data_IF_800596635054
#
_entry.id   IF_800596635054
#
_cell.length_a   1.000
_cell.length_b   1.000
_cell.length_c   1.000
_cell.angle_alpha   90.00
_cell.angle_beta   90.00
_cell.angle_gamma   90.00
#
_symmetry.space_group_name_H-M   'P 1'
#
loop_
_entity.id
_entity.type
_entity.pdbx_description
1 polymer ?
#
# COMPACT_ATOMS: atom_id res chain seq x y z
N UNK A 1 4.87 2.14 -39.17
CA UNK A 1 4.60 3.21 -38.31
C UNK A 1 5.55 3.58 -37.32
N UNK A 2 6.20 4.53 -37.60
CA UNK A 2 7.26 4.93 -36.03
C UNK A 2 6.30 4.85 -34.83
N UNK A 3 6.96 4.48 -33.53
CA UNK A 3 6.53 4.89 -32.42
C UNK A 3 6.65 5.56 -32.08
N UNK A 4 5.28 6.35 -31.81
CA UNK A 4 5.18 7.51 -31.69
C UNK A 4 5.50 8.35 -29.81
N UNK A 5 5.76 6.81 -29.23
CA UNK A 5 5.94 6.89 -28.27
C UNK A 5 7.57 7.54 -27.67
N UNK A 6 7.89 7.66 -28.79
CA UNK A 6 9.26 7.98 -28.57
C UNK A 6 9.54 9.38 -28.38
N UNK A 7 9.23 9.46 -29.59
CA UNK A 7 8.57 11.26 -29.98
C UNK A 7 8.61 12.05 -28.95
N UNK A 8 7.26 11.73 -28.16
CA UNK A 8 6.05 12.09 -27.35
C UNK A 8 7.42 11.89 -25.76
N UNK A 9 7.93 10.45 -25.59
CA UNK A 9 9.31 10.65 -24.12
C UNK A 9 10.58 11.89 -24.74
N UNK A 10 11.01 12.26 -26.00
CA UNK A 10 11.58 13.14 -25.55
C UNK A 10 11.56 14.48 -25.23
N UNK A 11 9.97 14.88 -26.19
CA UNK A 11 9.72 15.98 -25.72
C UNK A 11 9.64 15.92 -24.19
N UNK A 12 8.63 15.66 -23.74
CA UNK A 12 8.31 15.38 -22.37
C UNK A 12 9.66 15.17 -21.43
N UNK A 13 10.75 14.71 -21.42
CA UNK A 13 11.85 14.63 -21.10
C UNK A 13 13.19 16.16 -21.07
N UNK A 14 13.01 16.89 -22.20
CA UNK A 14 13.37 17.81 -22.66
C UNK A 14 12.40 18.95 -22.08
N UNK A 15 11.35 18.83 -21.93
CA UNK A 15 10.60 19.80 -21.26
C UNK A 15 10.53 19.95 -19.57
N UNK A 16 10.59 18.52 -18.93
CA UNK A 16 10.78 18.42 -18.09
C UNK A 16 11.90 19.17 -17.44
N UNK A 17 13.14 18.66 -17.63
CA UNK A 17 14.49 18.80 -17.28
C UNK A 17 15.16 20.15 -17.63
N UNK A 18 14.66 20.88 -18.93
CA UNK A 18 14.64 22.30 -18.60
C UNK A 18 13.88 23.26 -17.65
N UNK A 19 12.98 23.04 -17.46
CA UNK A 19 11.37 23.55 -16.54
C UNK A 19 12.19 23.02 -15.27
N UNK A 20 12.76 21.66 -14.45
CA UNK A 20 13.81 21.77 -13.25
C UNK A 20 15.23 22.55 -13.37
N UNK A 21 15.62 22.69 -14.46
CA UNK A 21 16.80 23.72 -14.33
C UNK A 21 16.40 25.23 -14.17
N UNK A 22 15.44 25.63 -14.94
CA UNK A 22 14.86 26.85 -14.79
C UNK A 22 14.53 27.69 -13.54
N UNK A 23 13.53 26.52 -12.75
CA UNK A 23 12.77 26.25 -11.82
C UNK A 23 13.67 27.32 -10.60
N UNK A 24 13.40 28.57 -10.39
CA UNK A 24 13.47 29.35 -9.13
C UNK A 24 13.42 28.74 -7.76
N UNK A 25 12.14 28.36 -8.12
CA UNK A 25 11.73 27.48 -6.62
C UNK A 25 12.52 26.45 -6.18
N UNK A 26 13.11 25.45 -7.41
CA UNK A 26 13.65 24.17 -7.36
C UNK A 26 15.01 24.82 -7.02
N UNK A 27 15.72 25.84 -7.62
CA UNK A 27 16.77 26.13 -7.25
C UNK A 27 17.09 26.92 -5.64
N UNK A 28 16.22 27.48 -5.09
CA UNK A 28 15.99 28.12 -4.19
C UNK A 28 15.90 26.69 -2.63
N UNK A 29 14.72 26.09 -3.03
CA UNK A 29 15.25 25.01 -2.40
C UNK A 29 16.45 23.75 -2.18
N UNK A 30 17.09 24.10 -3.52
CA UNK A 30 18.64 23.24 -3.61
C UNK A 30 19.42 23.72 -2.65
N UNK A 31 19.17 25.07 -2.81
CA UNK A 31 20.46 25.69 -2.08
C UNK A 31 19.85 25.86 -0.45
N UNK A 32 19.25 26.05 0.11
CA UNK A 32 18.89 25.75 0.88
C UNK A 32 19.00 24.26 1.73
N UNK A 33 18.73 22.96 1.10
CA UNK A 33 19.44 21.89 1.20
C UNK A 33 20.66 21.70 1.61
N UNK A 34 21.51 22.65 0.78
CA UNK A 34 23.11 22.43 0.81
C UNK A 34 23.56 23.21 1.53
N UNK A 35 22.87 24.55 2.27
CA UNK A 35 23.03 25.24 3.63
C UNK A 35 22.37 24.38 4.81
N UNK A 36 21.99 23.16 4.65
CA UNK A 36 21.31 22.35 5.65
C UNK A 36 20.30 23.12 6.24
N UNK A 37 19.69 23.52 5.64
CA UNK A 37 18.22 24.33 6.31
C UNK A 37 16.88 23.70 6.22
N UNK A 38 17.06 23.21 5.26
CA UNK A 38 16.14 22.69 4.51
C UNK A 38 15.35 21.58 5.56
N UNK A 39 13.88 21.64 5.93
CA UNK A 39 13.14 21.13 6.17
C UNK A 39 12.01 19.96 5.40
N UNK A 40 11.04 19.64 6.32
CA UNK A 40 10.15 18.69 5.36
C UNK A 40 8.95 19.58 4.78
N UNK A 41 8.66 20.88 4.88
CA UNK A 41 8.12 21.90 4.61
C UNK A 41 9.02 21.84 3.24
N UNK A 42 10.03 22.20 2.89
CA UNK A 42 10.53 22.37 2.06
C UNK A 42 10.93 21.35 0.78
N UNK A 43 10.60 19.93 1.43
CA UNK A 43 10.89 18.85 0.61
C UNK A 43 9.37 18.67 -0.15
N UNK A 44 8.11 18.75 0.67
CA UNK A 44 7.01 19.07 0.33
C UNK A 44 6.49 20.13 -0.68
N UNK A 45 7.27 21.13 -0.48
CA UNK A 45 7.66 22.37 -1.43
C UNK A 45 8.34 21.95 -2.80
N UNK A 46 9.05 21.38 -2.18
CA UNK A 46 9.82 20.50 -3.94
C UNK A 46 9.32 19.68 -4.52
N UNK A 47 8.42 18.85 -4.05
CA UNK A 47 7.78 17.72 -4.14
C UNK A 47 6.58 18.17 -5.29
N UNK A 48 5.69 19.46 -4.97
CA UNK A 48 4.68 19.89 -5.49
C UNK A 48 5.51 20.33 -6.18
N UNK A 49 6.34 21.26 -6.62
CA UNK A 49 7.03 22.30 -8.13
C UNK A 49 7.58 21.12 -9.06
N UNK A 50 8.39 19.97 -8.40
CA UNK A 50 8.57 18.76 -9.14
C UNK A 50 7.07 17.86 -10.01
N UNK A 51 6.42 18.09 -9.60
CA UNK A 51 4.98 17.30 -10.07
C UNK A 51 4.37 18.08 -10.91
N UNK A 52 4.48 19.62 -10.33
CA UNK A 52 3.42 20.77 -11.26
C UNK A 52 4.51 20.97 -12.42
N UNK A 53 5.81 21.00 -12.78
CA UNK A 53 6.93 20.86 -13.71
C UNK A 53 6.48 19.34 -15.11
N UNK A 54 6.28 18.45 -14.44
CA UNK A 54 6.23 17.44 -15.06
C UNK A 54 4.85 17.51 -15.60
N UNK A 55 3.72 17.66 -14.62
CA UNK A 55 2.57 17.98 -15.04
C UNK A 55 2.25 18.86 -16.16
N UNK A 56 3.15 20.05 -15.91
CA UNK A 56 2.95 20.68 -17.16
C UNK A 56 3.78 20.30 -18.60
N UNK A 57 5.07 19.71 -18.56
CA UNK A 57 5.85 19.03 -19.13
C UNK A 57 4.74 17.78 -20.86
N UNK A 58 4.08 17.21 -19.58
CA UNK A 58 2.96 16.08 -20.32
C UNK A 58 1.76 17.32 -21.18
N UNK A 59 1.33 18.17 -20.79
CA UNK A 59 0.27 18.98 -20.91
C UNK A 59 0.98 19.72 -22.50
N UNK A 60 1.88 20.15 -22.19
CA UNK A 60 2.63 20.44 -23.88
C UNK A 60 3.10 19.51 -24.63
N UNK A 61 3.19 18.82 -24.03
CA UNK A 61 3.94 17.47 -25.46
C UNK A 61 3.29 16.21 -25.87
N UNK A 62 1.93 16.63 -25.03
CA UNK A 62 0.38 15.39 -25.53
C UNK A 62 -0.87 16.33 -25.42
N UNK A 63 -1.35 15.81 -26.89
CA UNK A 63 -2.73 16.02 -27.09
C UNK A 63 -3.33 14.51 -27.70
N UNK A 64 -4.45 15.17 -28.15
CA UNK A 64 -5.38 14.31 -29.10
C UNK A 64 -5.41 13.90 -30.14
N UNK A 65 -4.87 14.86 -30.83
CA UNK A 65 -4.10 14.77 -32.02
C UNK A 65 -2.75 14.03 -32.18
N UNK A 66 -2.43 14.38 -30.87
CA UNK A 66 -0.98 13.18 -31.51
C UNK A 66 -0.97 12.40 -30.92
N UNK A 67 -2.30 11.24 -30.67
CA UNK A 67 -2.74 9.97 -30.30
C UNK A 67 -3.41 9.54 -31.22
N UNK A 68 -2.95 8.22 -31.95
CA UNK A 68 -3.98 7.24 -32.37
C UNK A 68 -5.32 7.25 -31.86
N UNK A 69 -6.19 7.54 -32.83
CA UNK A 69 -7.80 7.85 -32.70
C UNK A 69 -7.74 8.63 -31.32
N UNK A 70 -7.14 9.49 -31.30
CA UNK A 70 -7.11 10.32 -29.97
C UNK A 70 -7.31 9.63 -28.61
N UNK A 71 -6.86 8.67 -28.29
CA UNK A 71 -6.80 7.50 -27.62
C UNK A 71 -5.34 7.27 -26.70
N UNK A 72 -5.29 7.54 -25.66
CA UNK A 72 -3.58 7.35 -24.91
C UNK A 72 -3.77 5.62 -24.67
N UNK A 73 -3.23 4.64 -25.66
CA UNK A 73 -2.76 3.77 -25.80
C UNK A 73 -2.46 3.22 -24.27
N UNK A 74 -2.64 1.77 -23.88
CA UNK A 74 -1.92 0.95 -22.60
C UNK A 74 -0.32 1.25 -23.05
N UNK A 75 0.53 0.98 -24.08
CA UNK A 75 1.91 1.01 -24.21
C UNK A 75 2.40 2.40 -24.34
N UNK A 76 1.63 3.11 -25.05
CA UNK A 76 2.05 4.61 -25.05
C UNK A 76 2.26 4.80 -23.76
N UNK A 77 0.75 4.97 -22.95
CA UNK A 77 1.25 5.07 -21.73
C UNK A 77 2.27 4.37 -20.54
N UNK A 78 2.70 3.48 -20.61
CA UNK A 78 3.38 2.98 -20.20
C UNK A 78 4.73 3.59 -20.54
N UNK A 79 4.51 3.46 -21.70
CA UNK A 79 6.23 4.13 -22.00
C UNK A 79 6.71 5.46 -21.67
N UNK A 80 5.73 6.21 -21.57
CA UNK A 80 5.71 7.46 -21.67
C UNK A 80 5.24 8.09 -19.92
N UNK A 81 4.29 7.57 -19.51
CA UNK A 81 4.25 8.36 -17.95
C UNK A 81 5.37 7.71 -16.97
N UNK A 82 5.02 6.37 -17.37
CA UNK A 82 6.12 5.97 -16.23
C UNK A 82 7.72 5.81 -15.77
N UNK A 83 7.99 6.21 -16.62
CA UNK A 83 9.65 6.78 -17.00
C UNK A 83 9.55 8.24 -15.61
N UNK A 84 9.30 8.72 -16.59
CA UNK A 84 9.00 10.38 -15.96
C UNK A 84 8.64 10.18 -14.45
N UNK A 85 7.55 9.20 -14.52
CA UNK A 85 7.30 9.28 -12.79
C UNK A 85 8.15 8.95 -11.75
N UNK A 86 8.88 7.53 -12.40
CA UNK A 86 10.20 7.15 -11.74
C UNK A 86 11.50 8.54 -11.63
N UNK A 87 11.45 9.28 -13.10
CA UNK A 87 12.66 10.28 -12.56
C UNK A 87 12.45 11.18 -11.46
N UNK A 88 10.98 11.84 -11.62
CA UNK A 88 10.14 12.93 -10.87
C UNK A 88 10.37 12.05 -9.19
N UNK A 89 10.32 10.68 -9.74
CA UNK A 89 10.57 10.03 -7.85
C UNK A 89 11.47 10.16 -7.52
N UNK A 90 12.68 9.87 -8.12
CA UNK A 90 14.40 9.84 -7.64
C UNK A 90 14.64 10.74 -7.24
N UNK A 91 14.07 12.44 -7.72
CA UNK A 91 14.57 13.98 -8.06
C UNK A 91 13.65 13.39 -6.10
N UNK A 92 13.04 13.55 -5.81
CA UNK A 92 12.14 14.07 -4.61
C UNK A 92 12.47 13.03 -3.61
N UNK A 93 12.83 11.82 -3.97
CA UNK A 93 13.32 10.77 -3.01
C UNK A 93 14.59 11.31 -2.52
N UNK A 94 15.47 11.88 -3.28
CA UNK A 94 17.16 12.02 -2.97
C UNK A 94 16.95 13.39 -2.22
N UNK A 95 16.14 14.15 -2.72
CA UNK A 95 15.78 15.96 -1.82
C UNK A 95 15.30 15.13 -0.43
N UNK A 96 14.53 14.35 -0.17
CA UNK A 96 13.36 14.32 0.91
C UNK A 96 14.87 13.00 2.23
N UNK A 97 15.52 12.47 1.33
CA UNK A 97 16.55 11.69 2.14
C UNK A 97 17.73 12.62 2.79
N UNK A 98 18.07 13.41 2.01
CA UNK A 98 19.00 14.64 2.06
C UNK A 98 18.82 15.80 3.29
N UNK A 99 17.29 15.86 3.18
CA UNK A 99 16.73 16.49 4.30
C UNK A 99 16.67 15.51 5.95
N UNK A 100 16.14 14.27 5.67
CA UNK A 100 15.56 13.63 6.97
C UNK A 100 17.48 13.40 7.21
N UNK A 101 18.96 13.57 6.54
CA UNK A 101 19.74 13.74 6.99
C UNK A 101 20.27 14.11 7.31
N UNK A 102 19.89 15.54 7.21
CA UNK A 102 19.90 17.07 7.82
C UNK A 102 19.50 16.92 8.94
N UNK A 103 18.06 16.89 9.05
CA UNK A 103 17.77 16.67 10.46
C UNK A 103 18.29 15.67 11.14
N UNK A 104 18.67 14.57 11.15
CA UNK A 104 19.12 13.59 11.91
C UNK A 104 20.33 14.21 12.56
N UNK A 105 21.06 14.84 11.45
CA UNK A 105 22.71 15.48 12.29
C UNK A 105 22.34 16.16 13.03
N UNK A 106 21.73 17.41 13.38
CA UNK A 106 21.11 18.29 13.88
C UNK A 106 20.74 17.84 15.21
N UNK A 107 20.36 16.60 15.12
CA UNK A 107 19.49 15.94 16.38
C UNK A 107 20.38 14.77 16.96
N UNK A 108 21.52 14.96 16.37
CA UNK A 108 22.33 14.11 16.54
C UNK A 108 22.01 12.69 16.75
N UNK A 109 21.08 12.48 15.72
CA UNK A 109 20.43 10.55 15.84
C UNK A 109 21.56 10.06 14.31
N UNK A 110 22.48 8.68 15.15
CA UNK A 110 23.42 8.27 14.48
C UNK A 110 23.15 7.44 13.63
N UNK A 111 21.21 7.23 13.14
CA UNK A 111 20.50 6.24 12.38
C UNK A 111 20.86 6.99 10.88
N UNK A 112 20.71 5.36 10.36
CA UNK A 112 21.07 5.53 8.79
C UNK A 112 19.52 5.78 8.46
N UNK A 113 19.47 6.87 7.25
CA UNK A 113 18.32 7.19 7.09
C UNK A 113 17.91 6.15 5.77
N UNK A 114 16.19 6.08 5.88
CA UNK A 114 15.63 4.94 5.13
C UNK A 114 15.15 6.10 3.70
N UNK A 115 15.24 5.42 2.62
CA UNK A 115 14.90 5.81 1.63
C UNK A 115 13.48 4.92 1.52
N UNK A 116 12.46 5.60 0.53
CA UNK A 116 11.06 5.37 0.28
C UNK A 116 11.34 4.34 -1.07
N UNK A 117 10.37 3.49 -0.92
CA UNK A 117 10.52 2.96 -2.17
C UNK A 117 9.15 3.10 -3.75
N UNK A 118 10.10 3.15 -4.85
CA UNK A 118 8.86 3.49 -5.79
C UNK A 118 7.88 2.44 -5.83
N UNK A 119 6.44 3.44 -5.75
CA UNK A 119 5.26 2.46 -5.55
C UNK A 119 4.81 2.79 -7.55
N UNK A 120 5.19 1.51 -7.54
CA UNK A 120 5.08 1.46 -8.99
C UNK A 120 3.50 0.86 -9.32
N UNK A 121 2.65 0.34 -8.26
CA UNK A 121 1.80 0.31 -8.25
C UNK A 121 0.34 1.07 -8.72
N UNK A 122 1.19 2.46 -7.74
CA UNK A 122 0.32 3.84 -8.23
C UNK A 122 0.87 4.40 -9.74
N UNK A 123 2.03 4.14 -9.85
CA UNK A 123 2.30 4.81 -11.10
C UNK A 123 1.48 3.72 -12.49
N UNK A 124 1.41 2.66 -12.22
CA UNK A 124 0.00 1.37 -12.80
C UNK A 124 -1.21 2.31 -12.84
N UNK A 125 -1.58 2.24 -11.37
CA UNK A 125 -2.60 2.89 -11.67
C UNK A 125 -3.06 4.25 -12.59
N UNK A 126 -1.95 5.24 -12.72
CA UNK A 126 -1.94 6.10 -13.10
C UNK A 126 -2.29 5.43 -14.96
N UNK A 127 -1.10 5.26 -15.37
CA UNK A 127 -1.44 4.36 -16.70
C UNK A 127 -2.01 3.43 -16.90
N UNK A 128 -3.43 2.89 -16.74
CA UNK A 128 -4.42 2.16 -16.45
C UNK A 128 -5.32 3.40 -16.88
N UNK A 129 -5.70 3.92 -15.79
CA UNK A 129 -6.75 4.99 -15.91
C UNK A 129 -6.61 6.05 -17.07
N UNK A 130 -5.09 6.14 -17.55
CA UNK A 130 -5.11 6.92 -19.20
C UNK A 130 -5.72 5.71 -20.01
N UNK A 131 -5.24 4.48 -19.88
CA UNK A 131 -5.50 3.69 -21.20
C UNK A 131 -6.73 3.47 -21.40
N UNK A 132 -7.89 3.31 -20.25
CA UNK A 132 -8.83 2.87 -20.54
C UNK A 132 -9.99 3.62 -20.69
N UNK A 133 -9.67 4.70 -20.85
CA UNK A 133 -11.25 5.77 -21.55
C UNK A 133 -10.93 5.55 -23.20
N UNK A 134 -11.86 6.37 -23.34
CA UNK A 134 -11.99 5.98 -24.78
C UNK A 134 -11.51 7.36 -25.16
N UNK A 135 -11.53 8.20 -25.12
CA UNK A 135 -10.75 9.75 -25.12
C UNK A 135 -9.74 10.69 -24.72
N UNK A 136 -8.27 10.65 -24.59
CA UNK A 136 -7.69 11.02 -23.86
C UNK A 136 -7.79 12.68 -23.26
N UNK A 137 -8.75 13.12 -24.20
CA UNK A 137 -9.60 14.31 -23.19
C UNK A 137 -10.05 14.43 -22.19
N UNK A 138 -10.67 13.67 -21.97
CA UNK A 138 -12.18 12.93 -20.93
C UNK A 138 -11.02 12.93 -19.57
N UNK A 139 -9.58 12.17 -19.84
CA UNK A 139 -8.76 11.76 -18.81
C UNK A 139 -7.47 12.60 -18.88
N UNK A 140 -7.25 13.61 -19.68
CA UNK A 140 -6.01 14.58 -19.41
C UNK A 140 -5.64 15.07 -18.00
N UNK A 141 -6.69 15.34 -17.35
CA UNK A 141 -6.51 15.84 -15.75
C UNK A 141 -5.75 14.71 -14.61
N UNK A 142 -6.05 13.29 -15.32
CA UNK A 142 -4.63 12.47 -14.39
C UNK A 142 -3.74 12.44 -14.52
N UNK A 143 -2.86 13.15 -15.88
CA UNK A 143 -1.63 14.20 -15.64
C UNK A 143 -1.47 15.61 -15.04
N UNK A 144 -2.58 15.77 -14.72
CA UNK A 144 -2.42 17.13 -13.22
C UNK A 144 -1.78 16.79 -11.60
N UNK A 145 -3.39 16.99 -10.90
CA UNK A 145 -3.23 16.75 -9.66
C UNK A 145 -2.43 15.50 -9.40
N UNK A 146 -3.48 14.13 -9.83
CA UNK A 146 -2.33 13.14 -9.08
C UNK A 146 -1.44 13.00 -9.94
N UNK A 147 -0.45 13.83 -11.07
CA UNK A 147 0.89 13.67 -10.77
C UNK A 147 1.37 14.38 -9.85
N UNK A 148 1.16 15.36 -9.13
CA UNK A 148 1.53 16.56 -8.13
C UNK A 148 1.40 15.22 -7.03
N UNK A 149 0.21 15.12 -6.43
CA UNK A 149 -0.02 14.44 -5.58
C UNK A 149 1.14 13.00 -6.18
N UNK A 150 1.41 12.44 -6.82
CA UNK A 150 1.91 11.15 -6.58
C UNK A 150 3.87 11.57 -5.97
N UNK A 151 4.44 13.07 -6.08
CA UNK A 151 5.33 12.97 -6.02
C UNK A 151 5.06 13.61 -4.27
N UNK A 152 4.16 14.05 -4.03
CA UNK A 152 3.98 14.60 -2.89
C UNK A 152 4.07 13.50 -1.96
N UNK A 153 3.31 12.07 -2.32
CA UNK A 153 3.29 10.98 -1.49
C UNK A 153 4.83 10.37 -1.50
N UNK A 154 5.75 11.03 -1.87
CA UNK A 154 7.27 10.56 -2.11
C UNK A 154 7.84 10.78 -0.73
N UNK A 155 7.34 11.98 -0.30
CA UNK A 155 7.84 12.80 0.57
C UNK A 155 7.31 12.72 1.88
N UNK A 156 6.01 11.77 1.85
CA UNK A 156 5.29 11.43 2.78
C UNK A 156 5.70 9.97 3.45
N UNK A 157 6.33 9.02 2.30
CA UNK A 157 6.82 7.78 2.14
C UNK A 157 7.94 8.05 2.50
N UNK A 158 8.57 8.54 3.15
CA UNK A 158 10.41 8.63 3.44
C UNK A 158 9.74 9.11 4.95
N UNK A 159 8.84 10.19 5.23
CA UNK A 159 8.95 10.41 6.78
C UNK A 159 8.11 8.89 7.47
N UNK A 160 7.12 8.07 6.12
CA UNK A 160 6.44 6.95 6.92
C UNK A 160 7.97 6.00 7.52
N UNK A 161 8.53 5.79 6.65
CA UNK A 161 9.77 4.89 6.69
C UNK A 161 10.62 4.90 7.90
N UNK A 162 11.02 6.48 7.99
CA UNK A 162 12.11 6.87 8.78
C UNK A 162 11.33 6.43 10.78
N UNK A 163 9.97 7.36 10.67
CA UNK A 163 8.97 7.49 11.72
C UNK A 163 9.06 6.08 12.23
N UNK A 164 9.06 4.78 11.59
CA UNK A 164 8.96 3.45 11.94
C UNK A 164 10.77 3.03 12.32
N UNK A 165 11.57 3.42 11.60
CA UNK A 165 12.55 3.17 11.46
C UNK A 165 13.10 3.68 13.28
N UNK A 166 12.86 4.94 14.01
CA UNK A 166 13.08 5.35 15.09
C UNK A 166 11.86 4.78 15.69
N UNK A 167 10.93 4.72 15.71
CA UNK A 167 10.14 4.06 16.51
C UNK A 167 10.56 2.77 16.99
N UNK A 168 10.95 1.90 16.12
CA UNK A 168 11.77 0.60 16.54
C UNK A 168 13.50 0.31 17.09
N UNK A 169 13.48 1.91 17.31
CA UNK A 169 14.46 1.66 18.09
C UNK A 169 14.75 3.11 19.01
N UNK A 170 13.06 3.05 19.86
CA UNK A 170 12.55 3.21 21.32
C UNK A 170 12.79 4.45 21.17
N UNK A 171 12.50 5.33 20.03
CA UNK A 171 12.84 6.67 19.81
C UNK A 171 10.82 7.01 19.88
N UNK A 172 10.14 8.24 20.29
CA UNK A 172 8.81 8.65 20.06
C UNK A 172 8.40 9.81 19.03
N UNK A 173 8.42 9.01 17.53
CA UNK A 173 8.29 10.12 16.59
C UNK A 173 6.46 10.79 16.70
N UNK A 174 6.68 11.99 16.45
CA UNK A 174 5.40 12.90 16.18
C UNK A 174 5.30 13.22 14.29
N UNK A 175 3.89 12.95 14.00
CA UNK A 175 3.89 13.11 12.23
C UNK A 175 2.75 14.47 12.69
N UNK A 176 2.75 15.23 12.30
CA UNK A 176 1.78 16.57 12.02
C UNK A 176 1.59 17.03 10.52
N UNK A 177 0.47 17.27 10.41
CA UNK A 177 -0.62 17.36 9.55
C UNK A 177 -1.02 19.04 9.31
N UNK A 178 -0.21 19.68 8.42
CA UNK A 178 -0.88 21.18 8.48
C UNK A 178 -1.37 20.94 7.21
N UNK A 179 -2.82 21.93 7.66
CA UNK A 179 -3.57 22.52 6.31
C UNK A 179 -3.10 23.55 5.77
N UNK A 180 -3.01 23.61 3.75
CA UNK A 180 -2.58 23.84 2.85
C UNK A 180 -3.22 24.77 2.05
N UNK A 181 -3.21 25.59 2.13
CA UNK A 181 -4.38 26.69 0.70
C UNK A 181 -5.73 26.75 1.27
N UNK A 182 -6.67 26.27 0.38
CA UNK A 182 -8.16 26.21 0.62
C UNK A 182 -8.27 24.68 0.59
N UNK A 183 -8.35 24.50 1.71
CA UNK A 183 -8.56 23.10 2.81
C UNK A 183 -9.94 22.71 3.05
N UNK A 184 -10.26 21.94 2.17
CA UNK A 184 -11.76 21.09 2.62
C UNK A 184 -11.77 20.54 3.98
N UNK A 185 -13.10 19.92 4.54
CA UNK A 185 -13.52 19.45 6.05
C UNK A 185 -12.63 18.34 6.28
N UNK A 186 -12.31 17.65 5.03
CA UNK A 186 -12.01 16.45 5.37
C UNK A 186 -10.28 16.93 5.81
N UNK A 187 -9.75 17.39 5.15
CA UNK A 187 -8.39 17.68 5.29
C UNK A 187 -8.43 19.04 6.88
N UNK A 188 -9.25 19.29 7.11
CA UNK A 188 -9.29 20.11 8.07
C UNK A 188 -9.52 19.03 9.47
N UNK A 189 -9.83 18.26 9.26
CA UNK A 189 -10.63 16.90 10.48
C UNK A 189 -9.16 16.27 10.73
N UNK A 190 -8.48 15.88 9.27
CA UNK A 190 -7.01 15.48 9.37
C UNK A 190 -5.56 16.50 10.18
N UNK A 191 -6.31 17.71 10.32
CA UNK A 191 -4.92 18.80 10.90
C UNK A 191 -4.43 18.22 12.48
N UNK A 192 -3.16 17.93 12.47
CA UNK A 192 -2.98 17.83 14.04
C UNK A 192 -1.36 17.23 14.27
N UNK A 193 -1.32 17.02 15.30
CA UNK A 193 -0.03 16.32 15.42
C UNK A 193 -0.14 15.02 16.67
N UNK A 194 -0.15 13.91 16.10
CA UNK A 194 0.15 12.40 16.45
C UNK A 194 1.38 11.52 16.68
N UNK A 195 1.19 11.02 17.99
CA UNK A 195 2.22 10.25 18.55
C UNK A 195 1.96 8.75 17.70
N UNK A 196 3.42 8.87 16.72
CA UNK A 196 3.55 7.76 16.24
C UNK A 196 3.94 6.09 17.29
N UNK A 197 3.54 4.98 16.80
CA UNK A 197 2.03 4.67 16.02
C UNK A 197 0.65 4.61 16.37
N UNK A 198 0.34 5.21 17.19
CA UNK A 198 -0.73 4.15 18.32
C UNK A 198 -2.08 6.06 17.83
N UNK A 199 -1.75 6.49 17.87
CA UNK A 199 -2.78 7.72 17.70
C UNK A 199 -2.57 8.60 15.84
N UNK A 200 -1.65 7.94 14.78
CA UNK A 200 -1.66 8.35 13.73
C UNK A 200 -2.87 7.58 13.26
N UNK A 201 -3.57 8.58 12.76
CA UNK A 201 -4.74 8.27 11.39
C UNK A 201 -3.90 7.48 10.01
N UNK A 202 -4.59 6.32 9.43
CA UNK A 202 -3.86 6.10 8.10
C UNK A 202 -4.12 6.77 7.42
N UNK A 203 -4.91 7.96 7.43
CA UNK A 203 -5.45 8.53 6.20
C UNK A 203 -4.50 9.89 6.38
N UNK A 204 -3.42 10.29 7.82
CA UNK A 204 -2.79 10.88 7.57
C UNK A 204 -1.90 11.81 6.36
N UNK A 205 -1.10 10.36 5.49
CA UNK A 205 -0.88 10.95 3.90
C UNK A 205 -1.54 10.58 3.09
N UNK A 206 -2.88 9.97 3.50
CA UNK A 206 -3.55 10.48 2.17
C UNK A 206 -4.15 11.71 1.80
N UNK A 207 -4.26 12.43 0.23
CA UNK A 207 -4.10 13.54 -0.51
C UNK A 207 -5.68 12.92 -1.44
N UNK A 208 -6.37 14.04 -1.35
CA UNK A 208 -7.41 14.16 -2.14
C UNK A 208 -6.76 15.06 -3.52
N UNK A 209 -7.76 15.35 -4.62
CA UNK A 209 -7.25 16.37 -5.93
C UNK A 209 -7.30 17.66 -5.00
N UNK A 210 -6.26 18.21 -5.52
CA UNK A 210 -5.90 19.55 -5.68
C UNK A 210 -5.46 19.64 -4.07
N UNK A 211 -5.21 18.75 -3.32
CA UNK A 211 -4.60 18.66 -1.88
C UNK A 211 -3.15 19.57 -1.56
N UNK A 212 -2.82 19.99 -1.07
CA UNK A 212 -1.46 20.43 -0.75
C UNK A 212 -1.31 20.74 0.57
N UNK A 213 -1.32 20.07 1.88
CA UNK A 213 -1.24 19.97 2.54
C UNK A 213 -0.12 19.76 3.03
N UNK A 214 0.34 19.77 4.10
CA UNK A 214 2.21 19.86 4.52
C UNK A 214 2.19 18.57 5.70
N UNK A 215 2.61 17.63 5.77
CA UNK A 215 2.96 16.73 6.85
C UNK A 215 4.58 16.82 6.80
N UNK A 216 4.65 16.58 8.02
CA UNK A 216 6.11 17.18 8.90
C UNK A 216 6.15 15.67 10.08
N UNK A 217 7.50 15.88 10.21
CA UNK A 217 7.58 14.74 11.37
C UNK A 217 9.20 15.48 12.19
N UNK A 218 8.59 14.60 13.18
CA UNK A 218 10.16 14.95 14.61
C UNK A 218 10.03 13.66 14.82
N UNK A 219 11.47 13.35 14.96
CA UNK A 219 11.28 12.17 15.92
C UNK A 219 11.57 12.01 17.00
N UNK A 220 10.81 13.09 18.16
CA UNK A 220 10.27 13.28 19.39
C UNK A 220 11.80 13.45 20.38
N UNK A 221 12.23 13.02 21.61
CA UNK A 221 13.00 13.27 22.43
C UNK A 221 14.35 12.85 21.65
N UNK A 222 15.18 13.56 21.41
CA UNK A 222 16.20 14.00 21.21
C UNK A 222 17.29 13.51 22.30
N UNK A 223 17.16 14.28 23.40
CA UNK A 223 17.81 13.79 24.70
C UNK A 223 18.10 11.94 24.85
N UNK A 224 17.32 11.98 24.49
CA UNK A 224 17.28 10.13 24.75
C UNK A 224 17.91 9.56 23.74
N UNK A 225 18.25 9.81 22.46
CA UNK A 225 19.63 9.59 21.26
C UNK A 225 20.67 9.88 22.26
N UNK A 226 20.79 10.94 22.60
CA UNK A 226 21.92 11.75 23.20
C UNK A 226 22.97 11.06 24.41
N UNK A 227 22.06 10.60 25.62
CA UNK A 227 22.37 8.97 26.25
C UNK A 227 23.00 8.25 26.02
N UNK A 228 22.70 7.66 24.69
CA UNK A 228 23.44 6.49 23.88
C UNK A 228 24.77 6.48 23.98
N UNK A 229 25.64 7.94 23.58
CA UNK A 229 27.02 8.11 23.61
C UNK A 229 27.75 8.14 25.38
N UNK A 230 27.01 8.18 25.86
CA UNK A 230 27.51 8.38 27.38
C UNK A 230 27.47 7.06 28.16
N UNK A 231 26.48 5.57 27.36
CA UNK A 231 26.43 4.35 28.46
C UNK A 231 27.72 3.94 27.82
N UNK A 232 27.64 2.65 29.11
CA UNK A 232 28.80 1.76 29.26
C UNK A 232 28.97 1.17 27.79
N UNK A 233 30.60 0.85 27.49
CA UNK A 233 30.55 -0.02 26.81
C UNK A 233 29.91 -1.35 26.53
N UNK A 234 29.53 -2.00 27.01
CA UNK A 234 28.52 -3.34 27.43
C UNK A 234 27.75 -2.99 27.01
N UNK A 235 26.89 -1.64 27.25
CA UNK A 235 25.26 -1.82 26.27
C UNK A 235 25.83 -0.80 25.20
N UNK A 236 27.09 -0.79 24.22
CA UNK A 236 27.42 -0.61 23.08
C UNK A 236 27.80 -1.81 22.02
N UNK A 237 28.13 -3.04 22.74
CA UNK A 237 27.83 -4.18 21.92
C UNK A 237 26.71 -5.05 21.84
N UNK A 238 25.95 -4.56 23.07
CA UNK A 238 24.39 -5.07 22.98
C UNK A 238 23.38 -4.52 21.83
N UNK A 239 24.07 -3.19 21.13
CA UNK A 239 23.52 -1.84 20.10
C UNK A 239 23.85 -2.16 19.25
N UNK A 240 25.47 -2.93 19.07
CA UNK A 240 26.01 -3.54 17.80
C UNK A 240 24.98 -4.46 17.27
N UNK A 241 24.69 -5.27 18.07
CA UNK A 241 24.16 -6.73 17.82
C UNK A 241 22.83 -6.63 17.17
N UNK A 242 21.83 -5.20 18.30
CA UNK A 242 20.61 -5.14 17.94
C UNK A 242 20.30 -3.89 16.22
N UNK A 243 21.59 -3.37 15.86
CA UNK A 243 21.60 -2.34 14.84
C UNK A 243 22.02 -3.50 13.61
N UNK A 244 22.78 -4.30 13.93
CA UNK A 244 22.57 -5.68 13.16
C UNK A 244 21.63 -6.21 12.98
N UNK A 245 21.43 -6.58 13.66
CA UNK A 245 19.74 -7.47 13.14
C UNK A 245 18.48 -6.99 12.66
N UNK A 246 18.75 -5.56 12.89
CA UNK A 246 17.62 -4.48 12.46
C UNK A 246 18.09 -3.96 10.79
N UNK A 247 18.90 -3.97 10.61
CA UNK A 247 19.99 -3.73 9.15
C UNK A 247 20.04 -5.30 8.17
N UNK A 248 19.55 -6.33 8.94
CA UNK A 248 19.54 -7.32 8.54
C UNK A 248 17.46 -7.53 8.40
N UNK A 249 16.76 -7.03 9.35
CA UNK A 249 15.75 -7.36 8.95
C UNK A 249 15.35 -6.57 8.05
N UNK A 250 15.12 -5.22 7.86
CA UNK A 250 15.05 -4.08 6.68
C UNK A 250 15.39 -4.54 5.37
N UNK A 251 16.99 -5.38 5.37
CA UNK A 251 17.52 -6.00 4.23
C UNK A 251 16.87 -7.39 3.50
N UNK A 252 16.45 -7.71 4.29
CA UNK A 252 15.61 -8.98 4.41
C UNK A 252 14.31 -8.87 3.84
N UNK A 253 13.96 -7.84 4.44
CA UNK A 253 12.44 -7.09 3.64
C UNK A 253 12.21 -6.68 2.27
N UNK A 254 13.25 -6.10 2.58
CA UNK A 254 13.91 -5.33 0.91
C UNK A 254 14.03 -6.35 -0.58
N UNK A 255 14.85 -7.87 0.71
CA UNK A 255 15.13 -8.68 -0.46
C UNK A 255 13.86 -9.88 -0.79
N UNK A 256 12.83 -9.59 0.42
CA UNK A 256 11.49 -10.36 0.49
C UNK A 256 10.75 -9.72 -0.68
N UNK A 257 10.41 -8.19 -0.56
CA UNK A 257 9.94 -7.61 -1.66
C UNK A 257 10.32 -7.42 -2.79
N UNK A 258 11.79 -7.46 -3.00
CA UNK A 258 12.00 -7.98 -4.55
C UNK A 258 11.98 -8.86 -4.98
N UNK A 259 11.88 -9.99 -4.02
CA UNK A 259 11.65 -11.69 -4.44
C UNK A 259 10.45 -12.11 -4.79
N UNK A 260 9.57 -11.19 -3.97
CA UNK A 260 8.58 -11.62 -4.39
C UNK A 260 7.60 -10.82 -5.45
N UNK A 261 8.22 -9.65 -5.65
CA UNK A 261 7.92 -9.38 -7.12
C UNK A 261 8.65 -9.89 -8.27
N UNK A 262 10.04 -10.49 -8.17
CA UNK A 262 10.56 -11.46 -9.24
C UNK A 262 9.87 -12.55 -9.04
N UNK A 263 9.72 -13.30 -8.18
CA UNK A 263 8.82 -14.73 -7.98
C UNK A 263 7.52 -14.79 -8.79
N UNK A 264 6.79 -13.05 -8.60
CA UNK A 264 5.68 -13.30 -9.18
C UNK A 264 5.78 -12.88 -10.90
N UNK A 265 7.00 -12.82 -11.29
CA UNK A 265 7.43 -12.85 -12.76
C UNK A 265 8.05 -14.03 -13.10
N UNK A 266 8.25 -14.60 -12.00
CA UNK A 266 9.82 -16.11 -12.95
C UNK A 266 8.87 -17.23 -12.60
N UNK A 267 7.09 -17.25 -11.23
CA UNK A 267 7.08 -18.95 -10.91
C UNK A 267 5.35 -19.06 -11.44
N UNK A 268 5.57 -18.81 -13.24
CA UNK A 268 4.35 -19.64 -14.01
C UNK A 268 4.93 -20.97 -14.21
N UNK A 269 6.19 -21.29 -13.85
CA UNK A 269 6.58 -22.61 -14.43
C UNK A 269 6.83 -23.62 -13.95
N UNK A 270 6.50 -23.86 -12.14
CA UNK A 270 7.03 -25.28 -11.61
C UNK A 270 6.64 -25.05 -10.34
N UNK A 271 5.45 -25.53 -9.72
CA UNK A 271 5.29 -25.74 -8.49
C UNK A 271 4.15 -26.46 -8.26
N UNK A 272 4.27 -27.93 -7.90
CA UNK A 272 3.12 -28.94 -8.11
C UNK A 272 3.38 -29.04 -6.15
N UNK A 273 2.23 -28.35 -6.04
CA UNK A 273 1.60 -28.46 -3.90
C UNK A 273 1.77 -29.94 -3.65
N UNK A 274 2.20 -30.44 -3.05
CA UNK A 274 2.31 -32.05 -2.41
C UNK A 274 1.18 -31.70 -1.06
N UNK A 275 0.50 -32.09 -1.28
CA UNK A 275 -0.33 -31.68 0.22
C UNK A 275 -0.26 -33.07 0.74
N UNK A 276 0.38 -33.63 1.82
CA UNK A 276 0.32 -34.51 2.48
C UNK A 276 -0.52 -34.19 3.77
N UNK A 277 -1.51 -35.25 3.71
CA UNK A 277 -2.40 -34.88 5.03
C UNK A 277 -3.16 -33.74 5.69
N UNK A 278 -4.09 -33.90 6.35
CA UNK A 278 -4.63 -33.18 7.06
C UNK A 278 -3.79 -32.34 8.28
N UNK A 279 -2.39 -32.68 8.53
CA UNK A 279 -1.42 -31.76 9.31
C UNK A 279 -0.58 -30.51 8.41
N UNK A 280 -0.49 -29.95 7.02
CA UNK A 280 -0.03 -29.09 6.49
C UNK A 280 -1.08 -28.49 5.85
N UNK A 281 -1.40 -27.10 5.55
CA UNK A 281 -1.85 -26.45 5.04
C UNK A 281 -0.88 -24.95 4.21
N UNK A 282 -0.90 -25.21 3.24
CA UNK A 282 -0.17 -23.94 1.83
C UNK A 282 -1.13 -23.11 2.02
N UNK A 283 -0.57 -21.71 2.29
CA UNK A 283 -1.13 -20.75 1.91
C UNK A 283 -0.43 -20.29 0.32
N UNK A 284 -0.78 -20.06 -0.64
CA UNK A 284 -0.78 -20.16 -2.00
C UNK A 284 -0.29 -18.53 -1.93
N UNK A 285 -0.73 -18.21 -1.81
CA UNK A 285 -0.55 -16.21 -1.72
C UNK A 285 0.90 -15.79 -1.27
N UNK A 286 1.17 -16.64 0.24
CA UNK A 286 2.15 -15.96 0.46
C UNK A 286 3.10 -17.02 0.46
N UNK A 287 3.19 -18.22 -0.49
CA UNK A 287 4.08 -19.38 -0.05
C UNK A 287 4.74 -19.97 1.11
N UNK A 288 3.28 -20.17 2.13
CA UNK A 288 3.96 -20.41 3.31
C UNK A 288 3.41 -21.61 3.47
N UNK A 289 3.85 -22.76 3.69
CA UNK A 289 3.74 -23.79 4.28
C UNK A 289 3.03 -23.93 5.75
N UNK A 290 2.22 -24.39 6.53
CA UNK A 290 2.31 -24.02 8.15
C UNK A 290 1.63 -25.45 8.37
N UNK A 291 2.57 -25.58 10.00
CA UNK A 291 2.10 -27.09 10.66
C UNK A 291 0.68 -26.97 11.71
N UNK A 292 -0.20 -27.62 11.67
CA UNK A 292 -1.86 -27.11 11.97
C UNK A 292 -2.19 -28.44 12.50
N UNK A 293 -3.01 -28.49 13.32
CA UNK A 293 -3.92 -29.19 13.82
C UNK A 293 -5.03 -29.00 14.11
N UNK A 294 -5.96 -30.10 13.71
CA UNK A 294 -7.20 -29.60 13.29
C UNK A 294 -8.07 -29.62 14.63
N UNK A 295 -8.94 -28.56 15.28
CA UNK A 295 -9.37 -28.48 16.57
C UNK A 295 -10.51 -28.41 16.68
N UNK A 296 -11.32 -27.94 15.67
CA UNK A 296 -12.45 -28.17 15.98
C UNK A 296 -13.23 -28.84 14.36
N UNK A 297 -14.61 -28.95 14.21
CA UNK A 297 -15.16 -28.99 13.06
C UNK A 297 -16.62 -28.18 13.06
N UNK A 298 -17.62 -27.86 12.26
CA UNK A 298 -18.58 -27.16 12.51
C UNK A 298 -19.56 -27.62 10.75
N UNK A 299 -20.58 -28.31 10.84
CA UNK A 299 -21.47 -29.12 9.01
C UNK A 299 -20.45 -29.31 8.60
N UNK A 300 -19.85 -29.27 8.14
CA UNK A 300 -18.95 -29.54 6.88
C UNK A 300 -17.47 -28.43 6.51
N UNK A 301 -17.38 -27.88 7.55
CA UNK A 301 -15.91 -27.26 7.44
C UNK A 301 -14.98 -27.44 8.56
N UNK A 302 -13.70 -28.05 8.69
CA UNK A 302 -13.00 -28.30 9.47
C UNK A 302 -12.04 -26.21 9.95
N UNK A 303 -11.70 -26.11 11.34
CA UNK A 303 -11.18 -24.96 11.89
C UNK A 303 -10.03 -26.09 12.31
N UNK A 304 -8.61 -25.41 12.01
CA UNK A 304 -6.79 -25.52 11.87
C UNK A 304 -6.54 -24.25 12.96
N UNK A 305 -5.70 -24.93 13.97
CA UNK A 305 -4.72 -24.23 14.59
C UNK A 305 -3.52 -24.58 13.95
N UNK A 306 -2.53 -23.51 13.65
CA UNK A 306 -0.82 -23.74 13.50
C UNK A 306 -0.57 -24.30 15.06
N UNK A 307 0.20 -25.24 14.75
CA UNK A 307 1.47 -25.37 16.39
C UNK A 307 2.11 -24.34 16.53
N UNK A 308 2.63 -23.00 16.16
CA UNK A 308 3.11 -22.10 17.27
C UNK A 308 2.23 -21.06 18.01
N UNK A 309 1.09 -21.32 18.04
CA UNK A 309 0.15 -20.61 18.87
C UNK A 309 -0.82 -21.85 19.58
N UNK A 310 -1.18 -21.25 21.22
CA UNK A 310 -2.52 -21.69 21.75
C UNK A 310 -3.99 -20.86 21.79
N UNK A 311 -5.02 -21.12 21.24
CA UNK A 311 -5.94 -20.53 21.12
C UNK A 311 -7.14 -20.54 22.04
N UNK A 312 -7.80 -19.75 22.90
CA UNK A 312 -8.32 -20.12 23.54
C UNK A 312 -10.05 -20.37 22.97
N UNK A 313 -10.83 -21.26 23.48
CA UNK A 313 -12.25 -22.00 23.19
C UNK A 313 -13.07 -20.78 22.57
N UNK A 314 -12.88 -19.90 23.64
CA UNK A 314 -14.10 -18.30 23.21
C UNK A 314 -13.81 -18.11 21.80
N UNK A 315 -12.65 -17.45 21.75
CA UNK A 315 -11.88 -17.49 20.10
C UNK A 315 -12.15 -18.03 19.51
N UNK A 316 -12.17 -19.14 19.54
CA UNK A 316 -13.15 -20.33 18.07
C UNK A 316 -14.22 -20.41 18.17
N UNK A 317 -14.79 -20.57 19.47
CA UNK A 317 -16.29 -20.27 19.26
C UNK A 317 -17.08 -18.86 18.15
N UNK A 318 -16.35 -17.79 18.75
CA UNK A 318 -16.70 -16.50 18.28
C UNK A 318 -16.13 -16.36 16.62
N UNK A 319 -15.26 -16.97 15.75
CA UNK A 319 -14.85 -17.34 14.74
C UNK A 319 -15.97 -17.92 13.97
N UNK A 320 -15.91 -19.32 14.97
CA UNK A 320 -17.17 -20.19 14.30
C UNK A 320 -18.47 -19.59 14.19
N UNK A 321 -19.27 -18.61 15.29
CA UNK A 321 -20.23 -18.12 15.08
C UNK A 321 -20.49 -17.20 13.51
N UNK A 322 -19.37 -16.05 13.85
CA UNK A 322 -19.39 -15.06 12.80
C UNK A 322 -19.17 -15.67 11.53
N UNK A 323 -18.68 -16.94 11.20
CA UNK A 323 -18.42 -17.12 9.78
C UNK A 323 -19.57 -18.31 9.42
N UNK A 324 -20.19 -18.42 10.11
CA UNK A 324 -21.83 -19.28 10.20
C UNK A 324 -22.63 -18.10 9.78
N UNK A 325 -22.90 -17.30 10.90
CA UNK A 325 -23.31 -15.84 10.26
C UNK A 325 -23.39 -15.63 8.87
N UNK A 326 -21.75 -14.91 8.74
CA UNK A 326 -21.74 -14.40 7.28
C UNK A 326 -22.57 -15.49 6.07
N UNK A 327 -22.20 -17.19 6.75
CA UNK A 327 -22.54 -17.80 5.20
C UNK A 327 -24.19 -18.32 5.28
N UNK A 328 -24.95 -17.90 6.13
CA UNK A 328 -26.39 -18.21 6.15
C UNK A 328 -26.16 -16.39 5.49
N UNK A 329 -26.23 -15.51 6.06
CA UNK A 329 -26.71 -14.35 5.24
C UNK A 329 -26.14 -13.84 4.06
N UNK A 330 -24.89 -14.32 3.37
CA UNK A 330 -24.83 -14.38 1.72
C UNK A 330 -24.91 -15.36 0.91
N UNK A 331 -25.76 -16.83 1.79
CA UNK A 331 -26.06 -18.01 0.96
C UNK A 331 -25.34 -18.59 0.73
N UNK A 332 -23.69 -18.42 1.17
CA UNK A 332 -22.24 -19.36 1.02
C UNK A 332 -22.48 -20.59 0.84
N UNK A 333 -22.54 -21.58 0.26
CA UNK A 333 -22.77 -22.74 0.20
C UNK A 333 -21.26 -23.46 -0.01
N UNK A 334 -20.15 -23.05 -0.18
CA UNK A 334 -18.85 -23.34 -0.40
C UNK A 334 -18.33 -23.36 1.09
N UNK A 335 -17.50 -24.77 1.02
CA UNK A 335 -17.16 -24.92 2.75
C UNK A 335 -16.04 -24.60 2.71
N UNK A 336 -15.00 -23.73 3.53
CA UNK A 336 -13.71 -23.12 3.38
C UNK A 336 -12.98 -24.41 4.38
N UNK A 337 -12.00 -24.48 4.77
CA UNK A 337 -10.99 -24.88 5.51
C UNK A 337 -10.80 -23.14 6.45
N UNK A 338 -10.76 -23.27 7.41
CA UNK A 338 -10.34 -22.00 8.19
C UNK A 338 -9.38 -22.51 9.38
N UNK A 339 -8.13 -21.36 8.79
CA UNK A 339 -6.73 -21.70 9.94
C UNK A 339 -6.78 -20.73 10.48
N UNK A 340 -6.02 -20.56 11.68
CA UNK A 340 -5.92 -19.76 12.89
C UNK A 340 -4.49 -19.70 13.00
N UNK A 341 -3.29 -18.72 12.72
CA UNK A 341 -2.25 -18.51 12.61
C UNK A 341 -1.13 -17.77 13.29
N UNK A 342 -0.34 -17.54 13.62
CA UNK A 342 0.32 -16.40 14.85
C UNK A 342 1.48 -15.68 13.94
N UNK A 343 2.11 -14.98 14.88
CA UNK A 343 3.26 -14.14 13.93
C UNK A 343 4.57 -14.85 13.99
N UNK A 344 4.24 -16.18 14.00
CA UNK A 344 6.03 -16.83 13.79
C UNK A 344 5.42 -17.72 12.59
N UNK A 345 4.38 -17.59 12.01
CA UNK A 345 4.45 -18.41 10.77
C UNK A 345 4.26 -18.00 9.61
N UNK A 346 4.36 -16.59 9.55
CA UNK A 346 5.22 -15.91 8.41
C UNK A 346 4.07 -15.06 7.71
N UNK A 347 3.01 -15.52 7.68
CA UNK A 347 2.08 -14.47 7.34
C UNK A 347 1.87 -13.04 7.73
N UNK A 348 2.01 -12.01 6.98
CA UNK A 348 1.96 -10.39 7.05
C UNK A 348 0.59 -10.32 7.35
N UNK A 349 -0.93 -10.85 6.88
CA UNK A 349 -1.90 -10.58 6.80
C UNK A 349 -2.85 -10.57 8.04
N UNK A 350 -3.70 -9.96 8.58
CA UNK A 350 -4.19 -10.12 9.65
C UNK A 350 -5.87 -11.33 9.35
N UNK A 351 -6.18 -11.07 8.29
CA UNK A 351 -7.05 -12.11 7.70
C UNK A 351 -6.64 -12.39 5.70
N UNK A 352 -7.10 -13.49 5.65
CA UNK A 352 -6.96 -13.62 4.35
C UNK A 352 -7.83 -14.85 4.14
N UNK A 353 -8.37 -14.44 2.68
CA UNK A 353 -8.99 -15.80 1.75
C UNK A 353 -8.05 -16.15 0.02
N UNK A 354 -7.68 -17.57 0.53
CA UNK A 354 -6.95 -18.01 -0.46
C UNK A 354 -8.18 -18.82 -0.98
N UNK A 355 -8.19 -18.55 -2.81
CA UNK A 355 -9.32 -19.17 -3.60
C UNK A 355 -9.51 -20.35 -4.20
N UNK A 356 -7.59 -20.69 -4.29
CA UNK A 356 -7.28 -22.05 -4.80
C UNK A 356 -7.72 -23.24 -3.92
N UNK A 357 -6.91 -22.93 -2.50
CA UNK A 357 -7.48 -23.87 -1.78
C UNK A 357 -8.40 -23.87 -0.70
N UNK A 358 -9.37 -22.56 -1.23
CA UNK A 358 -10.61 -22.92 -0.48
C UNK A 358 -10.68 -22.67 0.88
N UNK A 359 -9.12 -21.82 1.54
CA UNK A 359 -9.08 -21.87 3.01
C UNK A 359 -9.01 -20.27 3.73
N UNK A 360 -9.46 -20.36 4.54
CA UNK A 360 -9.61 -18.70 5.33
C UNK A 360 -8.92 -19.03 6.52
N UNK A 361 -8.12 -17.62 5.89
CA UNK A 361 -6.60 -17.68 7.23
C UNK A 361 -6.92 -16.18 8.29
N UNK A 362 -6.93 -17.06 9.49
CA UNK A 362 -7.07 -15.69 10.56
C UNK A 362 -6.07 -15.53 11.30
N UNK A 363 -5.87 -14.03 11.71
CA UNK A 363 -4.42 -14.21 13.01
C UNK A 363 -5.00 -14.68 14.23
N UNK A 364 -4.15 -14.78 15.00
CA UNK A 364 -4.53 -15.20 16.73
C UNK A 364 -5.32 -13.42 17.52
N UNK A 365 -4.38 -12.52 16.91
CA UNK A 365 -4.79 -11.24 17.02
C UNK A 365 -6.89 -11.03 16.49
N UNK A 366 -7.21 -11.45 15.88
CA UNK A 366 -8.75 -11.60 14.89
C UNK A 366 -9.25 -12.25 16.12
N UNK A 367 -8.56 -13.56 15.80
CA UNK A 367 -9.32 -14.44 16.37
C UNK A 367 -9.89 -14.66 17.96
N UNK A 368 -8.90 -13.43 19.12
CA UNK A 368 -8.90 -13.18 19.95
C UNK A 368 -9.68 -11.77 20.40
N UNK A 369 -10.20 -11.14 19.34
CA UNK A 369 -10.23 -9.70 19.37
C UNK A 369 -9.66 -8.80 20.14
N UNK A 370 -8.19 -8.82 19.70
CA UNK A 370 -7.14 -7.96 20.32
C UNK A 370 -7.36 -6.69 19.41
N UNK A 371 -8.01 -6.63 18.19
CA UNK A 371 -7.91 -5.36 17.02
C UNK A 371 -9.13 -4.94 17.21
N UNK A 372 -9.40 -3.82 17.47
CA UNK A 372 -10.60 -3.16 16.96
C UNK A 372 -11.40 -3.29 15.96
N UNK A 373 -11.01 -3.99 15.14
CA UNK A 373 -11.76 -3.73 13.76
C UNK A 373 -11.73 -5.64 13.49
N UNK A 374 -11.44 -6.67 14.26
CA UNK A 374 -11.40 -7.71 14.14
C UNK A 374 -12.70 -8.55 13.71
N UNK A 375 -13.76 -8.10 14.25
CA UNK A 375 -14.97 -8.53 13.03
C UNK A 375 -15.31 -8.27 11.40
N UNK A 376 -14.71 -7.17 11.66
CA UNK A 376 -14.84 -6.43 10.21
C UNK A 376 -14.02 -6.97 9.12
N UNK A 377 -12.64 -7.39 9.83
CA UNK A 377 -11.84 -8.06 8.97
C UNK A 377 -12.41 -9.69 8.49
N UNK A 378 -13.25 -10.21 9.87
CA UNK A 378 -13.94 -11.99 9.36
C UNK A 378 -14.69 -11.51 8.33
N UNK A 379 -15.50 -10.74 8.34
CA UNK A 379 -16.59 -10.64 7.58
C UNK A 379 -16.08 -10.17 5.57
N UNK A 380 -14.96 -9.52 5.76
CA UNK A 380 -14.35 -9.15 4.36
C UNK A 380 -13.61 -10.23 4.14
N UNK A 381 -12.96 -11.16 4.78
CA UNK A 381 -12.24 -12.50 4.28
C UNK A 381 -13.63 -13.22 3.49
N UNK A 382 -14.83 -13.37 4.11
CA UNK A 382 -16.18 -14.55 3.68
C UNK A 382 -16.70 -13.52 3.05
N UNK A 383 -16.93 -12.53 2.49
CA UNK A 383 -17.07 -11.73 1.44
C UNK A 383 -16.16 -12.11 0.10
N UNK A 384 -14.79 -12.59 0.35
CA UNK A 384 -13.86 -12.69 -0.83
C UNK A 384 -14.36 -14.39 -1.61
N UNK A 385 -14.80 -15.16 -0.18
CA UNK A 385 -14.77 -16.27 -0.30
C UNK A 385 -16.46 -16.52 -1.18
N UNK A 386 -17.46 -15.60 -0.77
CA UNK A 386 -18.94 -15.32 -2.04
C UNK A 386 -18.17 -15.19 -3.05
N UNK A 387 -17.92 -14.23 -3.48
CA UNK A 387 -16.93 -13.74 -5.12
C UNK A 387 -16.33 -15.03 -5.60
N UNK A 388 -15.38 -15.62 -4.72
CA UNK A 388 -15.05 -17.28 -5.48
C UNK A 388 -15.99 -17.78 -5.70
N UNK A 389 -17.76 -17.93 -4.62
CA UNK A 389 -18.35 -19.30 -5.45
C UNK A 389 -18.86 -18.61 -6.38
N UNK A 390 -19.13 -17.59 -6.60
CA UNK A 390 -19.82 -16.91 -7.71
C UNK A 390 -18.90 -16.84 -8.54
N UNK A 391 -18.06 -17.12 -8.78
CA UNK A 391 -16.76 -17.32 -10.15
C UNK A 391 -17.04 -19.13 -10.21
N UNK A 392 -16.84 -20.17 -9.43
CA UNK A 392 -16.96 -21.27 -9.21
C UNK A 392 -18.29 -21.64 -9.88
N UNK A 393 -19.25 -20.78 -9.53
CA UNK A 393 -20.62 -21.77 -10.46
C UNK A 393 -20.39 -20.96 -11.53
N UNK A 394 -19.58 -20.40 -12.29
CA UNK A 394 -19.67 -20.00 -13.95
C UNK A 394 -19.13 -20.84 -14.30
N UNK A 395 -17.42 -20.84 -14.21
CA UNK A 395 -16.46 -21.18 -14.65
C UNK A 395 -15.81 -22.61 -13.86
N UNK A 396 -16.20 -23.14 -13.02
CA UNK A 396 -15.45 -24.42 -12.21
C UNK A 396 -14.42 -23.66 -11.25
N UNK A 397 -13.74 -24.59 -10.91
CA UNK A 397 -12.75 -24.45 -10.17
C UNK A 397 -11.72 -23.63 -10.23
N UNK A 398 -11.42 -22.80 -8.87
CA UNK A 398 -10.38 -21.92 -9.45
C UNK A 398 -8.96 -22.73 -8.82
N UNK A 399 -7.57 -22.45 -10.07
CA UNK A 399 -6.63 -23.40 -10.21
C UNK A 399 -5.43 -22.15 -10.35
N UNK A 400 -4.24 -22.24 -10.25
CA UNK A 400 -3.00 -21.52 -10.79
C UNK A 400 -3.52 -21.21 -12.45
N UNK A 401 -3.93 -21.77 -13.28
CA UNK A 401 -4.26 -21.84 -14.66
C UNK A 401 -4.86 -20.84 -14.90
N UNK A 402 -5.95 -20.37 -13.84
CA UNK A 402 -7.10 -19.49 -14.54
C UNK A 402 -7.55 -18.65 -12.69
N UNK A 403 -6.40 -18.06 -12.35
CA UNK A 403 -6.73 -17.63 -11.13
C UNK A 403 -6.51 -15.79 -11.59
N UNK A 404 -5.68 -15.84 -12.80
CA UNK A 404 -6.19 -14.27 -13.19
C UNK A 404 -7.37 -14.11 -13.95
N UNK A 405 -7.98 -14.96 -14.54
CA UNK A 405 -9.13 -14.90 -14.54
C UNK A 405 -10.50 -14.33 -13.55
N UNK A 406 -9.87 -15.59 -12.84
CA UNK A 406 -10.69 -15.45 -11.77
C UNK A 406 -10.80 -13.82 -11.21
N UNK A 407 -9.70 -13.14 -10.81
CA UNK A 407 -9.69 -11.74 -10.46
C UNK A 407 -10.14 -11.01 -11.06
N UNK A 408 -9.43 -10.83 -12.54
CA UNK A 408 -10.17 -9.73 -13.52
C UNK A 408 -12.11 -9.95 -13.38
N UNK A 409 -12.36 -11.45 -13.46
CA UNK A 409 -14.22 -11.39 -13.20
C UNK A 409 -14.49 -10.94 -12.01
N UNK A 410 -13.97 -11.19 -10.61
CA UNK A 410 -14.59 -10.70 -9.87
C UNK A 410 -14.27 -9.37 -9.69
N UNK A 411 -13.11 -8.61 -10.28
CA UNK A 411 -12.88 -7.66 -10.45
C UNK A 411 -13.92 -6.53 -10.73
N UNK A 412 -14.21 -7.10 -12.29
CA UNK A 412 -15.11 -7.15 -12.93
C UNK A 412 -16.71 -6.84 -12.21
N UNK A 413 -17.07 -7.91 -12.04
CA UNK A 413 -18.52 -7.80 -11.48
C UNK A 413 -18.43 -6.78 -10.12
N UNK A 414 -17.56 -7.08 -9.32
CA UNK A 414 -17.69 -6.22 -8.11
C UNK A 414 -17.48 -4.46 -8.37
N UNK A 415 -17.03 -4.60 -9.47
CA UNK A 415 -17.26 -2.89 -9.98
C UNK A 415 -18.58 -2.23 -10.51
N UNK A 416 -19.40 -3.11 -10.97
CA UNK A 416 -20.51 -2.88 -11.43
C UNK A 416 -21.48 -3.06 -10.43
N UNK A 417 -21.36 -3.78 -9.24
CA UNK A 417 -21.81 -3.95 -7.44
C UNK A 417 -21.47 -2.60 -7.11
N UNK A 418 -20.57 -2.10 -6.99
CA UNK A 418 -20.24 -0.67 -5.92
C UNK A 418 -20.39 0.22 -7.01
N UNK A 419 -20.65 0.42 -8.38
CA UNK A 419 -21.33 1.61 -9.00
C UNK A 419 -23.20 2.03 -9.05
N UNK A 420 -23.36 0.43 -8.73
CA UNK A 420 -24.91 0.17 -8.45
C UNK A 420 -25.13 0.73 -6.95
N UNK A 421 -24.16 0.74 -6.43
CA UNK A 421 -24.46 1.19 -4.75
C UNK A 421 -24.03 2.87 -4.68
N UNK A 422 -23.56 3.49 -6.20
CA UNK A 422 -23.09 4.73 -5.93
C UNK A 422 -21.58 4.96 -4.89
N UNK A 423 -20.85 4.25 -4.62
CA UNK A 423 -19.70 4.18 -4.55
C UNK A 423 -18.76 4.46 -5.98
N UNK A 424 -17.69 5.61 -5.61
CA UNK A 424 -17.43 6.24 -6.00
C UNK A 424 -15.81 6.68 -5.86
N UNK A 425 -15.56 6.82 -6.55
CA UNK A 425 -13.58 7.79 -5.92
C UNK A 425 -13.67 8.83 -5.13
N UNK A 426 -14.98 9.53 -4.79
CA UNK A 426 -14.95 10.47 -3.77
C UNK A 426 -15.61 10.16 -2.73
N UNK A 427 -16.71 8.84 -2.13
CA UNK A 427 -17.15 8.44 -1.08
C UNK A 427 -16.64 7.31 -0.72
N UNK A 428 -15.79 6.61 -1.35
CA UNK A 428 -14.75 5.15 -1.22
C UNK A 428 -14.29 5.52 0.15
N UNK A 429 -13.97 6.37 0.72
CA UNK A 429 -13.31 6.81 1.45
C UNK A 429 -14.12 6.69 3.22
N UNK A 430 -15.07 6.81 2.60
CA UNK A 430 -16.22 6.66 3.94
C UNK A 430 -16.52 5.11 4.15
N UNK A 431 -15.95 3.97 3.35
CA UNK A 431 -15.84 2.90 3.38
C UNK A 431 -14.86 2.65 4.75
N UNK A 432 -13.63 3.06 4.03
CA UNK A 432 -12.27 2.73 5.07
C UNK A 432 -11.59 3.09 4.08
N UNK A 433 -10.07 3.43 4.65
CA UNK A 433 -8.64 3.82 3.80
C UNK A 433 -8.40 2.57 3.08
N UNK A 434 -8.43 1.81 3.59
CA UNK A 434 -8.18 0.20 2.55
C UNK A 434 -9.36 0.11 1.50
N UNK A 435 -10.47 0.53 1.51
CA UNK A 435 -11.13 0.61 0.30
C UNK A 435 -10.91 2.19 -0.63
N UNK A 436 -10.52 2.72 -0.06
CA UNK A 436 -10.32 4.07 -1.08
C UNK A 436 -8.88 3.60 -1.45
N UNK A 437 -8.17 3.00 -0.95
CA UNK A 437 -6.89 2.36 -2.00
C UNK A 437 -6.68 1.44 -2.52
N UNK A 438 -7.61 0.32 -2.30
CA UNK A 438 -7.97 -0.19 -3.60
C UNK A 438 -8.76 -0.41 -4.62
N UNK A 439 -9.63 0.88 -4.50
CA UNK A 439 -10.24 1.39 -5.71
C UNK A 439 -9.47 2.30 -6.41
N UNK A 440 -8.32 2.81 -5.47
CA UNK A 440 -7.72 3.55 -6.98
C UNK A 440 -6.96 2.47 -7.69
N UNK A 441 -6.43 1.14 -7.13
CA UNK A 441 -5.77 -0.03 -8.16
C UNK A 441 -6.54 -0.70 -8.45
N UNK A 442 -7.81 -0.65 -8.84
CA UNK A 442 -9.03 -1.39 -9.32
C UNK A 442 -9.19 -2.39 -8.81
N UNK A 443 -9.10 -3.19 -7.35
CA UNK A 443 -9.24 -3.67 -6.85
C UNK A 443 -10.76 -3.44 -6.29
N UNK A 444 -11.55 -4.08 -6.79
CA UNK A 444 -13.17 -3.46 -6.80
C UNK A 444 -13.47 -4.61 -5.95
N UNK A 445 -13.02 -5.49 -6.12
CA UNK A 445 -13.23 -6.61 -5.40
C UNK A 445 -13.25 -6.59 -3.49
N UNK A 446 -12.04 -5.87 -3.55
CA UNK A 446 -11.46 -5.50 -2.41
C UNK A 446 -12.23 -4.28 -1.75
N UNK A 447 -12.76 -3.47 -2.30
CA UNK A 447 -13.71 -2.62 -2.15
C UNK A 447 -15.28 -2.72 -2.07
N UNK A 448 -15.66 -3.99 -2.40
CA UNK A 448 -16.72 -4.88 -2.38
C UNK A 448 -16.69 -5.21 -1.07
N UNK A 449 -15.70 -6.33 -0.77
CA UNK A 449 -15.82 -7.05 0.75
C UNK A 449 -15.67 -6.25 1.52
N UNK A 450 -15.11 -4.64 1.98
CA UNK A 450 -14.92 -3.62 2.70
C UNK A 450 -16.10 -3.11 3.23
N UNK A 451 -17.10 -3.07 2.02
CA UNK A 451 -18.48 -2.55 2.05
C UNK A 451 -19.45 -3.25 2.71
N UNK A 452 -18.88 -4.36 2.49
CA UNK A 452 -20.50 -5.34 2.59
C UNK A 452 -19.93 -5.81 4.15
N UNK A 453 -18.45 -5.75 4.67
CA UNK A 453 -18.14 -5.98 5.97
C UNK A 453 -18.56 -4.99 7.06
N UNK A 454 -18.47 -3.37 6.53
CA UNK A 454 -19.02 -2.34 6.79
C UNK A 454 -20.20 -2.61 7.24
N UNK A 455 -21.42 -2.87 6.67
CA UNK A 455 -22.60 -2.63 6.32
C UNK A 455 -23.11 -4.08 7.32
N UNK A 456 -22.58 -5.33 7.45
CA UNK A 456 -22.70 -6.28 8.29
C UNK A 456 -22.68 -6.41 9.74
N UNK A 457 -21.29 -5.21 9.95
CA UNK A 457 -21.20 -4.70 11.44
C UNK A 457 -21.73 -4.12 11.87
N UNK A 458 -22.83 -3.02 11.29
CA UNK A 458 -23.44 -1.84 11.93
C UNK A 458 -24.81 -2.42 12.20
#
# INVERSE_FOLDING_TARGET
MDDISIGLLKGIKKSFSSGVEDSKTINDLLKKLDDKKADYEDAQKYAIEVGELLSKSFEENIDSASLPNGKMYYNIAKKVVDPELKEGFEKVSDYSTKVQKNLNEDAKIGLKVQKPVYNQARSNGIVRRLADAESYDDVSWILKDPVVNFHQSVVDDTIKVNAEAHYKVGMHPKITRKVAGKACDWCMNLAGTYEYPDDVPDEVYHRHRDCRCIVTYNPGNGKAVQDVHTKKWSEISSRKESNVEYTRYVNERQRETKTSLLLQQENTQNYKPVIRGDSKIFDYNSSVSLNVKKVDSYKDYDIYVSDNINIKRKALHNIKTRNVDAMNEWGIKRKPKIVIFGEKDGITAYGKYDAITNTVFYSEDIADKRLHNSIRTEYHEMWHMKQAENFVAKHGEITEKNYFEYIKSTCDEAKKNIDTLGITEYNVSEISSYAAKNYLFGRFDEVEAEYKALVKKG
#
